data_IF_431361430592
#
_entry.id   IF_431361430592
#
_cell.length_a   1.000
_cell.length_b   1.000
_cell.length_c   1.000
_cell.angle_alpha   90.00
_cell.angle_beta   90.00
_cell.angle_gamma   90.00
#
_symmetry.space_group_name_H-M   'P 1'
#
loop_
_entity.id
_entity.type
_entity.pdbx_description
1 polymer ?
#
# COMPACT_ATOMS: atom_id res chain seq x y z
N UNK A 1 17.35 11.15 -8.14
CA UNK A 1 16.40 11.37 -7.50
C UNK A 1 17.31 11.71 -5.98
N UNK A 2 17.60 12.62 -5.11
CA UNK A 2 18.33 12.93 -4.41
C UNK A 2 17.93 12.85 -2.91
N UNK A 3 16.54 12.11 -3.08
CA UNK A 3 15.94 12.08 -1.81
C UNK A 3 15.77 10.30 -1.10
N UNK A 4 16.12 9.55 -2.36
CA UNK A 4 16.72 8.25 -2.18
C UNK A 4 17.15 7.55 -1.28
N UNK A 5 18.62 8.27 -1.10
CA UNK A 5 19.72 8.04 0.45
C UNK A 5 18.55 7.80 2.22
N UNK A 6 17.94 8.92 2.41
CA UNK A 6 17.07 9.31 3.27
C UNK A 6 16.24 8.61 3.01
N UNK A 7 15.22 8.30 2.38
CA UNK A 7 14.42 6.81 2.45
C UNK A 7 14.77 5.79 2.63
N UNK A 8 15.85 5.16 1.78
CA UNK A 8 16.56 4.25 2.15
C UNK A 8 16.97 3.94 3.58
N UNK A 9 17.50 5.05 4.29
CA UNK A 9 17.83 4.88 5.83
C UNK A 9 16.86 4.64 6.58
N UNK A 10 15.89 5.63 6.19
CA UNK A 10 14.01 5.23 6.88
C UNK A 10 13.40 4.21 6.65
N UNK A 11 13.77 3.52 5.83
CA UNK A 11 13.23 2.61 5.52
C UNK A 11 13.52 1.46 6.44
N UNK A 12 14.93 1.15 6.38
CA UNK A 12 16.15 0.14 6.56
C UNK A 12 15.51 0.83 8.45
N UNK A 13 15.62 1.45 9.33
CA UNK A 13 15.44 1.65 10.42
C UNK A 13 13.94 1.12 10.62
N UNK A 14 13.06 1.37 9.93
CA UNK A 14 11.22 0.91 9.95
C UNK A 14 11.53 -0.51 10.06
N UNK A 15 11.91 -0.98 9.20
CA UNK A 15 11.97 -2.37 8.85
C UNK A 15 13.05 -3.08 10.44
N UNK A 16 13.97 -2.45 10.78
CA UNK A 16 14.65 -3.09 12.23
C UNK A 16 14.15 -2.66 13.29
N UNK A 17 13.29 -2.05 13.54
CA UNK A 17 12.34 -1.97 14.22
C UNK A 17 10.96 -2.94 13.89
N UNK A 18 10.84 -3.88 13.21
CA UNK A 18 9.85 -4.95 13.33
C UNK A 18 9.01 -4.57 12.47
N UNK A 19 8.59 -3.16 11.38
CA UNK A 19 7.72 -3.38 10.36
C UNK A 19 7.86 -4.17 9.53
N UNK A 20 6.51 -4.84 9.10
CA UNK A 20 6.65 -5.95 7.91
C UNK A 20 6.44 -5.54 6.51
N UNK A 21 7.32 -4.86 5.99
CA UNK A 21 7.21 -4.22 4.88
C UNK A 21 7.47 -4.39 3.63
N UNK A 22 7.37 -6.24 3.56
CA UNK A 22 8.13 -6.73 2.12
C UNK A 22 9.56 -6.93 2.59
N UNK A 23 10.20 -6.80 3.44
CA UNK A 23 11.47 -7.12 4.35
C UNK A 23 11.53 -8.07 5.09
N UNK A 24 12.94 -8.94 5.29
CA UNK A 24 12.66 -9.44 6.42
C UNK A 24 14.22 -9.28 7.40
N UNK A 25 14.40 -8.59 8.64
CA UNK A 25 15.11 -7.99 9.59
C UNK A 25 16.12 -9.12 9.84
N UNK A 26 17.48 -8.24 10.13
CA UNK A 26 18.07 -7.01 9.58
C UNK A 26 18.37 -6.74 8.53
N UNK A 27 17.68 -5.86 7.73
CA UNK A 27 18.16 -5.14 6.56
C UNK A 27 19.04 -3.98 6.62
N UNK A 28 20.38 -3.85 5.72
CA UNK A 28 21.34 -2.99 5.85
C UNK A 28 20.45 -1.81 4.54
N UNK A 29 20.60 -0.09 4.69
CA UNK A 29 20.54 0.78 3.92
C UNK A 29 20.37 0.84 2.75
N UNK A 30 21.79 0.13 2.33
CA UNK A 30 22.25 0.05 0.80
C UNK A 30 21.57 -1.11 0.53
N UNK A 31 20.88 -2.08 0.65
CA UNK A 31 19.81 -3.28 0.40
C UNK A 31 18.23 -2.43 -0.13
N UNK A 32 17.94 -1.22 0.83
CA UNK A 32 16.95 -0.33 0.72
C UNK A 32 17.11 0.45 -0.43
N UNK A 33 18.27 0.83 -0.44
CA UNK A 33 18.33 1.74 -1.76
C UNK A 33 18.70 0.95 -3.12
N UNK A 34 19.20 -0.25 -3.11
CA UNK A 34 18.67 -1.18 -4.32
C UNK A 34 16.98 -1.35 -4.26
N UNK A 35 16.78 -1.57 -4.08
CA UNK A 35 15.38 -1.55 -3.90
C UNK A 35 14.55 -0.37 -4.42
N UNK A 36 14.76 0.73 -3.72
CA UNK A 36 14.48 2.06 -4.65
C UNK A 36 14.83 2.30 -5.45
N UNK A 37 15.76 2.17 -6.32
CA UNK A 37 16.24 2.20 -7.66
C UNK A 37 15.41 1.38 -8.66
N UNK A 38 15.44 -0.12 -7.93
CA UNK A 38 14.96 -1.42 -9.18
C UNK A 38 13.16 -1.02 -9.22
N UNK A 39 12.94 -0.03 -8.61
CA UNK A 39 11.52 0.72 -8.74
C UNK A 39 11.20 1.77 -10.02
N UNK A 40 12.14 2.03 -11.02
CA UNK A 40 12.45 3.28 -11.47
C UNK A 40 11.65 3.29 -12.91
N UNK A 41 12.05 1.72 -13.22
CA UNK A 41 11.16 1.67 -14.42
C UNK A 41 9.53 1.36 -14.29
N UNK A 42 9.13 1.28 -13.13
CA UNK A 42 7.48 1.02 -12.80
C UNK A 42 7.38 2.53 -12.26
N UNK A 43 8.05 3.64 -11.84
CA UNK A 43 7.71 4.91 -11.33
C UNK A 43 7.52 5.47 -13.18
N UNK A 44 8.40 5.08 -13.96
CA UNK A 44 8.69 5.58 -15.07
C UNK A 44 7.38 5.90 -16.07
N UNK A 45 7.19 4.31 -16.22
CA UNK A 45 5.56 3.89 -16.80
C UNK A 45 4.40 4.26 -15.81
N UNK A 46 4.72 4.99 -15.13
CA UNK A 46 3.25 5.32 -14.32
C UNK A 46 2.67 3.95 -13.76
N UNK A 47 2.71 2.87 -13.58
CA UNK A 47 2.53 1.51 -13.04
C UNK A 47 2.77 1.38 -11.42
N UNK A 48 3.84 2.37 -11.17
CA UNK A 48 3.74 2.92 -9.47
C UNK A 48 3.87 4.36 -9.46
N UNK A 49 3.05 4.33 -8.58
CA UNK A 49 3.36 5.89 -7.48
C UNK A 49 4.38 6.07 -6.43
N UNK A 50 4.99 7.18 -5.98
CA UNK A 50 5.65 7.07 -4.80
C UNK A 50 5.45 8.77 -4.40
N UNK A 51 4.69 7.97 -2.78
CA UNK A 51 4.31 9.66 -2.57
C UNK A 51 5.34 9.66 -1.34
N UNK A 52 6.09 10.95 -0.23
CA UNK A 52 7.09 11.50 0.56
C UNK A 52 6.36 11.84 1.33
N UNK A 53 6.23 12.35 2.66
CA UNK A 53 6.10 13.53 3.72
C UNK A 53 7.01 13.75 4.18
N UNK A 54 6.70 15.26 3.97
CA UNK A 54 8.15 15.99 4.73
C UNK A 54 7.82 16.55 5.85
N UNK A 55 8.77 16.67 6.53
CA UNK A 55 9.13 17.33 7.65
C UNK A 55 9.97 18.58 7.30
N UNK A 56 9.69 20.16 7.16
CA UNK A 56 11.15 20.53 6.06
C UNK A 56 11.35 20.18 5.21
N UNK A 57 13.00 20.13 5.34
CA UNK A 57 13.77 19.76 4.05
C UNK A 57 13.66 17.88 3.65
N UNK A 58 13.51 17.07 5.50
CA UNK A 58 13.66 16.09 5.88
C UNK A 58 12.27 15.15 5.56
N UNK A 59 12.85 14.35 4.75
CA UNK A 59 11.40 12.82 4.46
C UNK A 59 11.33 12.18 5.72
N UNK A 60 10.07 11.85 6.23
CA UNK A 60 10.01 11.77 7.73
C UNK A 60 8.75 10.69 7.16
N UNK A 61 8.66 9.99 6.02
CA UNK A 61 7.26 8.94 5.63
C UNK A 61 7.31 8.96 3.94
N UNK A 62 6.60 7.42 3.91
CA UNK A 62 6.76 7.18 2.53
C UNK A 62 5.10 6.53 2.34
N UNK A 63 4.46 6.28 1.11
CA UNK A 63 3.47 5.21 0.91
C UNK A 63 4.06 4.95 -0.90
N UNK A 64 3.32 4.13 -1.05
CA UNK A 64 3.56 3.28 -2.58
C UNK A 64 1.95 2.77 -3.03
N UNK A 65 1.36 3.69 -4.01
CA UNK A 65 0.14 2.75 -5.00
C UNK A 65 0.76 2.16 -6.20
N UNK A 66 0.21 1.17 -6.40
CA UNK A 66 0.54 0.25 -7.86
C UNK A 66 -0.31 -0.02 -8.15
N UNK A 67 -0.48 0.21 -9.91
CA UNK A 67 -1.09 0.37 -10.51
C UNK A 67 -1.44 -0.66 -11.54
N UNK A 68 -2.15 -1.52 -11.39
CA UNK A 68 -1.89 -2.66 -12.42
C UNK A 68 -2.63 -2.79 -13.84
N UNK A 69 -1.66 -2.86 -14.47
CA UNK A 69 -2.18 -2.65 -15.92
C UNK A 69 -3.07 -3.70 -16.77
N UNK A 70 -3.13 -4.94 -16.22
CA UNK A 70 -4.55 -5.75 -16.67
C UNK A 70 -5.82 -5.37 -16.79
N UNK A 71 -6.46 -5.45 -17.84
CA UNK A 71 -7.63 -4.63 -18.79
C UNK A 71 -8.59 -5.18 -17.52
N UNK A 72 -8.66 -6.14 -17.25
CA UNK A 72 -9.66 -6.49 -15.54
C UNK A 72 -9.76 -6.15 -14.21
N UNK A 73 -8.12 -5.03 -14.09
CA UNK A 73 -7.76 -4.60 -12.83
C UNK A 73 -7.53 -3.43 -12.83
N UNK A 74 -8.12 -2.35 -13.87
CA UNK A 74 -8.05 -1.07 -14.13
C UNK A 74 -8.64 -0.14 -13.58
N UNK A 75 -9.91 -0.67 -12.22
CA UNK A 75 -10.59 0.21 -11.43
C UNK A 75 -10.11 0.14 -10.20
N UNK A 76 -8.92 -0.55 -10.10
CA UNK A 76 -7.77 -1.27 -8.38
C UNK A 76 -6.50 -0.69 -8.75
N UNK A 77 -5.78 -0.34 -7.29
CA UNK A 77 -5.09 -0.06 -6.84
C UNK A 77 -4.56 -0.59 -5.65
N UNK A 78 -3.23 -1.04 -4.99
CA UNK A 78 -2.68 -1.21 -4.13
C UNK A 78 -1.94 -0.29 -3.42
N UNK A 79 -2.07 -0.45 -2.02
CA UNK A 79 -1.07 0.46 -1.11
C UNK A 79 -0.28 -0.20 -0.59
N UNK A 80 1.40 -0.03 -0.66
CA UNK A 80 2.31 -0.73 -0.57
C UNK A 80 3.36 0.35 0.55
N UNK A 81 3.59 -0.38 1.06
CA UNK A 81 4.85 0.14 1.99
C UNK A 81 4.75 1.24 2.45
N UNK A 82 3.51 1.70 3.07
CA UNK A 82 3.32 2.80 4.22
C UNK A 82 4.23 2.37 5.22
N UNK A 83 4.93 3.83 5.65
CA UNK A 83 5.48 3.68 6.75
C UNK A 83 5.51 5.83 7.16
N UNK A 84 6.11 5.18 8.07
CA UNK A 84 6.14 6.72 9.14
C UNK A 84 7.75 6.96 10.14
N UNK A 85 8.51 7.79 9.73
CA UNK A 85 9.82 8.14 11.10
C UNK A 85 8.85 7.94 12.63
N UNK A 86 9.28 6.74 13.35
CA UNK A 86 8.77 6.57 14.54
C UNK A 86 8.60 7.99 15.86
N UNK A 87 9.58 9.03 15.14
CA UNK A 87 9.65 9.92 16.03
C UNK A 87 7.98 11.16 15.98
N UNK A 88 7.05 10.25 14.61
CA UNK A 88 6.28 11.47 14.47
C UNK A 88 5.27 10.64 14.60
N UNK A 89 5.03 9.17 14.68
CA UNK A 89 4.22 8.70 15.05
C UNK A 89 2.70 9.26 15.87
N UNK A 90 1.64 8.93 15.76
CA UNK A 90 0.71 9.37 15.97
C UNK A 90 0.09 10.60 15.76
N UNK A 91 0.91 11.81 15.06
CA UNK A 91 0.90 13.07 14.17
C UNK A 91 0.30 13.15 12.93
N UNK A 92 -0.29 11.88 12.70
CA UNK A 92 -1.58 12.20 11.53
C UNK A 92 -0.50 12.08 10.06
N UNK A 93 0.63 11.95 10.35
CA UNK A 93 1.69 12.15 9.03
C UNK A 93 0.90 10.44 8.33
N UNK A 94 0.98 9.47 8.56
CA UNK A 94 0.31 8.36 7.83
C UNK A 94 -1.29 8.58 7.49
N UNK A 95 -2.00 9.04 8.08
CA UNK A 95 -3.51 9.42 7.76
C UNK A 95 -3.07 10.16 6.64
N UNK A 96 -2.69 11.50 6.80
CA UNK A 96 -2.16 12.81 5.33
C UNK A 96 -1.41 11.92 3.96
N UNK A 97 -0.71 11.01 4.27
CA UNK A 97 -0.38 9.92 2.81
C UNK A 97 -1.28 9.07 2.59
N UNK A 98 -1.95 8.32 3.45
CA UNK A 98 -2.90 7.65 2.64
C UNK A 98 -4.41 8.41 2.05
N UNK A 99 -4.45 10.06 2.92
CA UNK A 99 -5.74 10.49 2.11
C UNK A 99 -4.86 10.73 0.47
N UNK A 100 -3.72 11.63 0.34
CA UNK A 100 -2.70 11.78 -0.80
C UNK A 100 -2.94 10.79 -1.40
N UNK A 101 -2.86 9.20 -1.21
CA UNK A 101 -2.55 7.75 -2.07
C UNK A 101 -3.71 7.94 -2.34
N UNK A 102 -5.35 7.82 -1.42
CA UNK A 102 -6.23 7.70 -2.33
C UNK A 102 -7.01 9.03 -3.47
N UNK A 103 -6.16 10.05 -2.98
CA UNK A 103 -6.62 11.20 -4.01
C UNK A 103 -5.91 10.59 -5.39
N UNK A 104 -4.83 10.37 -5.19
CA UNK A 104 -3.94 9.86 -6.08
C UNK A 104 -4.67 8.90 -6.67
N UNK A 105 -5.54 7.88 -6.55
CA UNK A 105 -5.83 6.92 -6.99
C UNK A 105 -7.21 6.93 -7.83
N UNK A 106 -7.78 8.35 -7.18
CA UNK A 106 -8.93 8.32 -7.87
C UNK A 106 -8.77 9.27 -9.17
N UNK A 107 -7.77 10.03 -9.48
CA UNK A 107 -7.10 10.79 -10.43
C UNK A 107 -6.51 10.04 -11.38
N UNK A 108 -5.93 8.60 -10.75
CA UNK A 108 -5.59 7.49 -11.95
C UNK A 108 -7.30 6.43 -12.13
N UNK A 109 -8.38 6.94 -11.58
CA UNK A 109 -9.63 6.18 -12.32
C UNK A 109 -10.02 4.81 -11.42
N UNK A 110 -9.21 4.73 -10.34
CA UNK A 110 -9.00 4.18 -9.39
C UNK A 110 -10.48 3.70 -8.22
N UNK A 111 -11.02 3.12 -8.66
CA UNK A 111 -12.21 3.70 -7.34
C UNK A 111 -12.18 2.32 -6.45
N UNK A 112 -11.23 1.25 -6.43
CA UNK A 112 -11.31 0.06 -5.21
C UNK A 112 -9.33 0.19 -5.07
N UNK A 113 -9.63 0.47 -3.40
CA UNK A 113 -7.70 -0.30 -2.90
C UNK A 113 -7.84 -1.08 -2.20
N UNK A 114 -6.28 -1.64 -2.21
CA UNK A 114 -6.36 -2.84 -1.70
C UNK A 114 -5.07 -2.23 -0.85
N UNK A 115 -4.80 -2.98 0.20
CA UNK A 115 -3.48 -3.65 1.00
C UNK A 115 -3.39 -5.10 1.60
N UNK A 116 -2.12 -4.89 2.24
CA UNK A 116 -2.38 -6.00 3.23
C UNK A 116 -1.34 -5.77 4.69
N UNK A 117 -1.51 -6.24 5.60
CA UNK A 117 -1.26 -5.93 6.88
C UNK A 117 -1.18 -7.40 7.95
N UNK A 118 0.16 -7.09 8.69
CA UNK A 118 -0.34 -8.35 9.74
C UNK A 118 -1.73 -8.14 10.82
N UNK A 119 -2.37 -9.15 10.51
CA UNK A 119 -3.55 -9.31 11.60
C UNK A 119 -3.43 -9.02 13.20
N UNK A 120 -4.84 -8.15 13.58
CA UNK A 120 -4.46 -7.42 15.00
C UNK A 120 -3.42 -6.80 15.21
N UNK A 121 -2.96 -6.20 14.66
CA UNK A 121 -1.52 -5.39 14.78
C UNK A 121 -2.27 -4.24 14.97
N UNK A 122 -1.23 -2.97 15.03
CA UNK A 122 -1.80 -1.80 15.43
C UNK A 122 -1.83 -1.38 13.71
N UNK A 123 -1.62 -1.69 12.60
CA UNK A 123 -1.58 -1.48 11.23
C UNK A 123 -2.83 -1.63 11.16
N UNK A 124 -3.42 -2.55 11.21
CA UNK A 124 -4.39 -3.30 10.82
C UNK A 124 -5.83 -2.47 11.31
N UNK A 125 -6.12 -1.88 13.07
CA UNK A 125 -6.51 -1.08 13.58
C UNK A 125 -6.35 0.37 12.89
N UNK A 126 -5.12 0.95 12.65
CA UNK A 126 -4.95 1.75 11.79
C UNK A 126 -5.98 2.13 10.22
N UNK A 127 -5.65 0.98 9.66
CA UNK A 127 -6.58 0.61 8.33
C UNK A 127 -8.14 0.94 7.91
N UNK A 128 -8.54 0.36 9.45
CA UNK A 128 -10.24 0.15 10.21
C UNK A 128 -10.53 1.35 10.60
N UNK A 129 -9.84 2.16 11.34
CA UNK A 129 -10.02 3.80 11.17
C UNK A 129 -10.00 4.59 10.33
N UNK A 130 -9.51 4.48 9.19
CA UNK A 130 -9.80 4.58 7.75
C UNK A 130 -10.90 3.98 6.85
N UNK A 131 -11.38 3.18 7.60
CA UNK A 131 -12.99 2.62 6.74
C UNK A 131 -12.71 1.73 5.62
N UNK A 132 -11.54 0.75 6.00
CA UNK A 132 -11.13 -0.64 5.23
C UNK A 132 -11.75 -1.43 5.76
N UNK A 133 -12.08 -2.31 5.00
CA UNK A 133 -12.55 -3.50 5.24
C UNK A 133 -11.88 -4.63 5.23
N UNK A 134 -11.77 -5.87 6.19
CA UNK A 134 -11.10 -7.29 5.93
C UNK A 134 -12.01 -8.18 4.79
N UNK A 135 -10.92 -8.22 3.62
CA UNK A 135 -11.44 -9.43 3.10
C UNK A 135 -11.38 -10.84 3.07
N UNK A 136 -10.24 -10.99 4.11
CA UNK A 136 -9.93 -12.16 4.56
C UNK A 136 -8.32 -12.56 5.29
N UNK A 137 -7.69 -13.66 5.95
CA UNK A 137 -6.61 -13.68 6.02
C UNK A 137 -5.72 -14.82 5.52
N UNK A 138 -4.45 -14.55 4.92
CA UNK A 138 -3.68 -15.66 4.40
C UNK A 138 -2.49 -16.02 5.62
N UNK A 139 -3.20 -17.55 5.95
CA UNK A 139 -1.74 -18.05 6.26
C UNK A 139 -0.48 -18.18 6.13
N UNK A 140 0.63 -17.61 6.87
CA UNK A 140 2.18 -18.05 6.26
C UNK A 140 2.56 -17.56 5.11
N UNK A 141 1.96 -16.13 4.71
CA UNK A 141 1.71 -15.31 3.79
C UNK A 141 3.27 -14.60 3.67
N UNK A 142 4.01 -14.09 4.46
CA UNK A 142 5.31 -13.97 4.53
C UNK A 142 6.11 -14.38 5.55
N UNK A 143 7.49 -14.36 5.36
CA UNK A 143 8.69 -14.85 6.55
C UNK A 143 8.82 -13.16 7.43
N UNK A 144 8.94 -13.69 8.54
CA UNK A 144 9.51 -12.74 9.34
C UNK A 144 10.99 -12.95 10.03
N UNK A 145 11.80 -12.62 11.09
CA UNK A 145 12.85 -12.91 11.44
C UNK A 145 12.92 -13.63 12.02
N UNK A 146 13.94 -14.57 11.49
CA UNK A 146 14.33 -16.41 11.95
C UNK A 146 13.63 -17.03 11.08
N UNK A 147 12.66 -16.77 10.17
CA UNK A 147 12.35 -17.26 8.81
C UNK A 147 11.08 -17.93 9.27
N UNK A 148 10.73 -17.69 10.57
CA UNK A 148 9.06 -17.97 10.72
C UNK A 148 7.81 -17.53 9.99
N UNK A 149 7.19 -18.24 9.87
CA UNK A 149 5.57 -17.51 8.52
C UNK A 149 4.76 -16.93 9.29
N UNK A 150 4.36 -15.75 9.19
CA UNK A 150 3.30 -14.58 9.43
C UNK A 150 2.53 -14.69 8.80
N UNK A 151 1.55 -14.45 9.20
CA UNK A 151 0.25 -14.06 8.50
C UNK A 151 0.06 -12.98 7.89
N UNK A 152 -0.78 -12.87 6.94
CA UNK A 152 -1.44 -11.30 6.45
C UNK A 152 -2.75 -11.34 6.28
N UNK A 153 -3.15 -10.64 6.87
CA UNK A 153 -4.82 -9.85 6.18
C UNK A 153 -4.97 -9.21 5.32
N UNK A 154 -5.73 -9.49 4.15
CA UNK A 154 -6.17 -8.54 2.95
C UNK A 154 -6.80 -7.79 3.21
N UNK A 155 -7.11 -6.48 3.26
CA UNK A 155 -7.92 -5.22 3.30
C UNK A 155 -8.27 -4.58 1.85
N UNK A 156 -9.41 -4.13 2.17
CA UNK A 156 -9.83 -3.27 0.96
C UNK A 156 -10.85 -1.76 1.30
N UNK A 157 -10.82 -1.13 0.26
CA UNK A 157 -11.84 0.29 0.44
C UNK A 157 -12.20 0.84 -1.01
N UNK A 158 -13.44 0.70 -1.43
CA UNK A 158 -13.93 1.20 -2.11
C UNK A 158 -13.96 2.80 -1.95
N UNK A 159 -13.29 3.65 -2.75
CA UNK A 159 -12.92 4.72 -2.45
C UNK A 159 -13.70 5.82 -3.37
N UNK A 160 -14.32 5.30 -5.19
CA UNK A 160 -15.67 5.42 -5.63
C UNK A 160 -16.63 6.13 -4.75
N UNK A 161 -17.25 7.26 -5.84
CA UNK A 161 -18.65 7.72 -5.46
C UNK A 161 -19.85 6.19 -5.52
N UNK A 162 -20.96 6.26 -4.93
CA UNK A 162 -21.90 5.55 -5.25
C UNK A 162 -22.64 4.93 -6.71
N UNK A 163 -22.25 6.14 -7.29
CA UNK A 163 -22.80 5.47 -8.99
C UNK A 163 -21.92 4.32 -9.85
N UNK A 164 -21.00 4.05 -9.25
CA UNK A 164 -20.33 3.25 -9.83
C UNK A 164 -21.16 1.50 -9.28
N UNK A 165 -21.40 1.38 -8.36
CA UNK A 165 -22.23 -0.07 -7.78
C UNK A 165 -23.52 -0.44 -8.53
N UNK A 166 -24.47 0.90 -8.85
CA UNK A 166 -25.23 0.28 -10.00
C UNK A 166 -25.04 -0.05 -11.27
N UNK A 167 -24.05 0.51 -11.83
CA UNK A 167 -23.88 -0.14 -13.65
C UNK A 167 -23.28 -1.28 -13.46
N UNK A 168 -22.66 -2.43 -12.16
CA UNK A 168 -21.82 -3.23 -12.70
C UNK A 168 -22.86 -4.64 -12.00
N UNK A 169 -24.18 -4.61 -11.89
CA UNK A 169 -25.30 -5.72 -11.72
C UNK A 169 -26.58 -5.77 -12.12
N UNK A 170 -26.59 -4.62 -13.46
CA UNK A 170 -27.32 -5.15 -14.40
C UNK A 170 -26.78 -5.72 -15.33
N UNK A 171 -25.51 -6.36 -15.90
CA UNK A 171 -25.09 -7.04 -16.95
C UNK A 171 -25.06 -8.60 -16.74
N UNK A 172 -25.58 -8.96 -15.44
CA UNK A 172 -25.50 -10.93 -15.32
C UNK A 172 -26.26 -11.73 -15.33
N UNK A 173 -27.51 -10.62 -15.79
CA UNK A 173 -29.01 -11.76 -15.69
C UNK A 173 -29.42 -12.19 -16.78
N UNK A 174 -28.61 -12.09 -17.85
CA UNK A 174 -29.54 -11.91 -19.51
C UNK A 174 -28.87 -13.49 -20.28
N UNK A 175 -27.83 -14.07 -19.86
CA UNK A 175 -27.25 -15.19 -20.51
C UNK A 175 -27.33 -16.45 -19.77
N UNK A 176 -28.50 -17.06 -19.73
CA UNK A 176 -28.95 -18.27 -19.30
C UNK A 176 -30.22 -19.02 -19.56
N UNK A 177 -31.16 -18.62 -20.70
CA UNK A 177 -32.05 -19.56 -21.20
C UNK A 177 -32.14 -19.27 -22.56
N UNK A 178 -31.32 -20.31 -23.55
CA UNK A 178 -31.92 -21.00 -24.58
C UNK A 178 -31.95 -22.22 -24.70
N UNK A 179 -32.87 -22.97 -25.89
CA UNK A 179 -33.30 -24.09 -25.64
C UNK A 179 -32.59 -25.16 -26.25
#
# INVERSE_FOLDING_TARGET
MRVVPDLAALLSDTVNRGASLGFVPPIRSDDCRAYWESLRSEIDTGRRILLGAFHGDRIVGSGQLALPPQPNAVHRAEVQRLFVDAALEGQGVGRSLMAALHGTARRHGRSLVMLNTRPGGRAQRFYEDLGYLEAGVIPGYALGSGRNRLDSVVMYQEIGGPSDRDASMSGWDQEGQSP
#
